data_IF_739384827204
#
_entry.id   IF_739384827204
#
_cell.length_a   1.000
_cell.length_b   1.000
_cell.length_c   1.000
_cell.angle_alpha   90.00
_cell.angle_beta   90.00
_cell.angle_gamma   90.00
#
_symmetry.space_group_name_H-M   'P 1'
#
loop_
_entity.id
_entity.type
_entity.pdbx_description
1 polymer ?
#
# COMPACT_ATOMS: atom_id res chain seq x y z
N UNK A 1 13.07 -16.67 3.98
CA UNK A 1 12.12 -16.04 3.03
C UNK A 1 11.89 -14.60 3.69
N UNK A 2 11.15 -14.28 2.41
CA UNK A 2 11.49 -12.48 2.04
C UNK A 2 10.14 -12.00 2.10
N UNK A 3 10.63 -10.56 2.70
CA UNK A 3 9.28 -9.09 2.16
C UNK A 3 9.47 -8.85 1.29
N UNK A 4 8.41 -8.93 -0.04
CA UNK A 4 8.21 -8.10 -1.14
C UNK A 4 7.70 -6.69 -0.34
N UNK A 5 8.07 -5.70 -1.07
CA UNK A 5 8.13 -4.21 -1.15
C UNK A 5 7.96 -3.48 -2.32
N UNK A 6 6.76 -3.64 -2.25
CA UNK A 6 6.00 -3.00 -3.67
C UNK A 6 5.74 -1.11 -3.48
N UNK A 7 5.96 -0.53 -4.54
CA UNK A 7 5.85 0.62 -4.20
C UNK A 7 5.53 1.23 -5.82
N UNK A 8 4.57 2.11 -6.33
CA UNK A 8 4.26 2.76 -7.75
C UNK A 8 5.50 3.55 -8.50
N UNK A 9 5.90 4.18 -7.54
CA UNK A 9 6.57 5.35 -8.40
C UNK A 9 8.37 5.06 -8.00
N UNK A 10 9.12 6.11 -8.60
CA UNK A 10 11.09 5.72 -8.05
C UNK A 10 10.87 6.69 -6.46
N UNK A 11 10.04 7.46 -6.41
CA UNK A 11 10.33 8.70 -5.19
C UNK A 11 9.85 7.82 -3.91
N UNK A 12 9.08 6.73 -4.21
CA UNK A 12 8.85 5.90 -3.35
C UNK A 12 9.90 4.21 -3.10
N UNK A 13 10.08 3.97 -4.09
CA UNK A 13 11.17 3.18 -3.41
C UNK A 13 12.92 3.22 -3.21
N UNK A 14 12.61 4.96 -3.47
CA UNK A 14 14.16 5.72 -3.07
C UNK A 14 14.89 5.24 -2.24
N UNK A 15 14.42 5.83 -1.27
CA UNK A 15 14.65 5.17 0.39
C UNK A 15 15.47 3.39 0.71
N UNK A 16 14.21 2.85 0.15
CA UNK A 16 14.62 1.83 0.45
C UNK A 16 15.93 1.55 -0.56
N UNK A 17 16.15 1.73 -1.76
CA UNK A 17 17.61 1.75 -2.33
C UNK A 17 18.79 2.10 -1.87
N UNK A 18 18.90 3.26 -0.90
CA UNK A 18 19.81 3.65 -0.22
C UNK A 18 19.70 3.21 1.35
N UNK A 19 18.83 2.68 1.39
CA UNK A 19 19.11 2.78 2.81
C UNK A 19 19.43 0.91 3.13
N UNK A 20 18.92 0.15 1.96
CA UNK A 20 19.20 -1.26 2.27
C UNK A 20 20.25 -1.88 1.09
N UNK A 21 20.93 -3.09 1.46
CA UNK A 21 22.09 -3.45 0.64
C UNK A 21 21.42 -4.11 -0.31
N UNK A 22 21.55 -3.72 -1.63
CA UNK A 22 20.78 -4.37 -2.48
C UNK A 22 22.05 -5.46 -3.03
N UNK A 23 22.05 -7.09 -3.16
CA UNK A 23 22.75 -8.05 -3.46
C UNK A 23 23.01 -8.08 -5.14
N UNK A 24 21.66 -8.22 -4.99
CA UNK A 24 21.51 -8.55 -6.73
C UNK A 24 20.29 -7.82 -7.57
N UNK A 25 19.80 -7.87 -8.91
CA UNK A 25 18.82 -6.89 -9.37
C UNK A 25 18.66 -7.96 -10.69
N UNK A 26 17.49 -8.23 -11.25
CA UNK A 26 16.78 -8.70 -11.65
C UNK A 26 15.71 -8.11 -12.45
N UNK A 27 15.69 -8.17 -13.95
CA UNK A 27 14.23 -7.85 -14.69
C UNK A 27 13.84 -8.82 -15.35
N UNK A 28 12.26 -8.28 -15.09
CA UNK A 28 11.51 -9.56 -15.69
C UNK A 28 10.11 -8.61 -15.36
N UNK A 29 8.98 -8.81 -16.85
CA UNK A 29 8.14 -8.50 -17.51
C UNK A 29 7.94 -6.61 -17.66
N UNK A 30 9.08 -6.10 -17.66
CA UNK A 30 9.39 -4.84 -17.55
C UNK A 30 9.51 -4.00 -16.14
N UNK A 31 9.86 -5.36 -15.12
CA UNK A 31 10.02 -4.82 -13.86
C UNK A 31 11.22 -5.13 -13.46
N UNK A 32 11.80 -3.85 -12.85
CA UNK A 32 13.34 -4.00 -11.88
C UNK A 32 13.06 -4.46 -10.63
N UNK A 33 13.24 -6.02 -10.22
CA UNK A 33 13.32 -6.69 -8.95
C UNK A 33 14.51 -6.46 -8.11
N UNK A 34 15.05 -5.41 -7.50
CA UNK A 34 16.09 -5.58 -6.47
C UNK A 34 15.83 -6.75 -5.38
N UNK A 35 17.06 -7.55 -4.90
CA UNK A 35 17.15 -8.48 -3.83
C UNK A 35 18.29 -7.92 -3.45
N UNK A 36 17.74 -7.44 -1.53
CA UNK A 36 18.33 -6.61 -1.07
C UNK A 36 18.32 -7.05 0.59
N UNK A 37 18.81 -6.69 1.40
CA UNK A 37 18.87 -6.76 3.05
C UNK A 37 19.11 -5.66 3.80
N UNK A 38 17.89 -5.66 4.95
CA UNK A 38 17.78 -4.71 5.98
C UNK A 38 17.57 -5.45 7.40
N UNK A 39 18.67 -5.83 7.88
CA UNK A 39 18.56 -5.45 9.51
C UNK A 39 18.50 -7.30 9.72
N UNK A 40 19.24 -8.07 8.65
CA UNK A 40 18.76 -9.34 8.97
C UNK A 40 17.80 -9.95 7.58
N UNK A 41 16.46 -9.22 7.24
CA UNK A 41 16.03 -9.37 6.73
C UNK A 41 16.07 -9.82 5.41
N UNK A 42 15.36 -10.44 4.14
CA UNK A 42 15.77 -10.62 3.30
C UNK A 42 15.06 -9.78 2.61
N UNK A 43 14.44 -9.18 1.10
CA UNK A 43 14.06 -8.41 0.70
C UNK A 43 13.66 -8.20 -0.50
N UNK A 44 12.23 -8.21 -1.19
CA UNK A 44 12.80 -7.96 -2.89
C UNK A 44 11.86 -6.85 -2.91
N UNK A 45 12.73 -5.35 -3.15
CA UNK A 45 12.08 -4.21 -3.49
C UNK A 45 11.60 -4.11 -5.19
N UNK A 46 10.69 -3.34 -5.45
CA UNK A 46 9.96 -3.67 -6.88
C UNK A 46 9.33 -2.12 -7.22
N UNK A 47 9.46 -1.15 -7.89
CA UNK A 47 8.71 -0.22 -8.43
C UNK A 47 8.09 -0.68 -9.45
N UNK A 48 6.37 -0.89 -8.90
CA UNK A 48 5.11 -1.94 -9.78
C UNK A 48 4.61 -0.30 -11.09
N UNK A 49 5.06 0.71 -10.44
CA UNK A 49 4.03 1.54 -11.56
C UNK A 49 2.79 1.90 -11.26
N UNK A 50 2.21 2.95 -11.78
CA UNK A 50 0.98 3.12 -11.14
C UNK A 50 0.00 2.54 -12.03
N UNK A 51 -1.28 2.36 -10.70
CA UNK A 51 -2.51 1.90 -11.33
C UNK A 51 -2.79 -0.28 -10.80
N UNK A 52 -3.73 -0.39 -10.88
CA UNK A 52 -4.24 -1.73 -10.38
C UNK A 52 -3.77 -3.20 -11.21
N UNK A 53 -3.68 -2.71 -12.49
CA UNK A 53 -3.05 -4.02 -13.50
C UNK A 53 -1.25 -3.71 -13.26
N UNK A 54 -0.69 -2.76 -12.88
CA UNK A 54 0.85 -2.89 -12.72
C UNK A 54 0.87 -3.63 -11.50
N UNK A 55 0.06 -2.99 -10.44
CA UNK A 55 0.12 -3.55 -8.88
C UNK A 55 0.09 -5.19 -8.96
N UNK A 56 -0.88 -5.54 -9.62
CA UNK A 56 -1.55 -7.26 -9.49
C UNK A 56 -0.35 -7.59 -10.33
N UNK A 57 -0.22 -7.85 -11.43
CA UNK A 57 0.69 -8.16 -12.07
C UNK A 57 2.63 -8.07 -11.68
N UNK A 58 2.66 -6.94 -11.05
CA UNK A 58 3.83 -7.17 -10.10
C UNK A 58 3.64 -7.95 -9.10
N UNK A 59 2.20 -8.01 -8.14
CA UNK A 59 2.61 -9.03 -6.88
C UNK A 59 2.49 -10.44 -7.35
N UNK A 60 1.53 -10.67 -8.04
CA UNK A 60 1.66 -12.23 -8.61
C UNK A 60 3.01 -12.97 -8.74
N UNK A 61 3.73 -11.34 -9.96
CA UNK A 61 5.24 -11.99 -10.12
C UNK A 61 6.11 -12.51 -8.83
N UNK A 62 6.44 -11.39 -8.25
CA UNK A 62 6.80 -11.74 -7.03
C UNK A 62 6.41 -12.92 -6.43
N UNK A 63 4.78 -13.54 -6.13
CA UNK A 63 4.66 -14.99 -5.38
C UNK A 63 5.09 -15.89 -6.06
N UNK A 64 5.29 -15.83 -7.59
CA UNK A 64 5.60 -17.04 -8.31
C UNK A 64 6.92 -17.20 -8.24
N UNK A 65 8.09 -16.05 -7.88
CA UNK A 65 9.51 -16.29 -8.11
C UNK A 65 10.28 -16.26 -6.54
N UNK A 66 9.14 -15.57 -6.03
CA UNK A 66 9.82 -15.54 -4.36
C UNK A 66 8.94 -16.30 -3.25
N UNK A 67 9.94 -17.16 -2.58
CA UNK A 67 9.63 -17.57 -0.84
C UNK A 67 9.14 -16.13 -0.12
N UNK A 68 7.91 -15.83 -0.24
CA UNK A 68 7.36 -14.60 0.23
C UNK A 68 6.99 -14.73 2.14
N UNK A 69 7.27 -14.17 3.12
CA UNK A 69 6.65 -14.16 4.32
C UNK A 69 5.49 -13.58 4.30
N UNK A 70 5.84 -12.50 3.61
CA UNK A 70 4.46 -11.23 3.52
C UNK A 70 4.72 -10.05 1.86
N UNK A 71 4.12 -9.66 1.85
CA UNK A 71 3.86 -8.01 0.92
C UNK A 71 3.64 -7.13 1.35
N UNK A 72 4.68 -6.32 1.33
CA UNK A 72 4.07 -4.77 1.93
C UNK A 72 3.91 -3.96 0.91
N UNK A 73 2.89 -3.15 0.53
CA UNK A 73 2.75 -2.29 -0.10
C UNK A 73 2.85 -0.91 0.25
N UNK A 74 3.52 0.12 -0.20
CA UNK A 74 4.15 1.86 0.17
C UNK A 74 3.98 2.47 -0.45
N UNK A 75 3.28 4.06 0.02
CA UNK A 75 3.50 5.06 -0.75
C UNK A 75 2.85 6.21 -0.39
N UNK A 76 2.40 6.91 -1.09
CA UNK A 76 1.08 8.53 -1.01
C UNK A 76 -0.40 8.06 -0.91
N UNK A 77 -0.54 8.86 -0.67
CA UNK A 77 -2.54 8.33 -0.71
C UNK A 77 -3.01 10.19 -0.61
N UNK A 78 -4.29 10.42 -1.29
CA UNK A 78 -5.20 11.82 -0.72
C UNK A 78 -6.14 11.14 0.45
N UNK A 79 -5.92 12.18 1.04
CA UNK A 79 -7.22 12.22 2.08
C UNK A 79 -8.53 12.15 2.19
N UNK A 80 -9.70 11.43 2.36
CA UNK A 80 -11.22 11.44 2.38
C UNK A 80 -12.10 11.69 2.95
N UNK A 81 -11.34 12.90 4.04
CA UNK A 81 -11.89 13.14 4.79
C UNK A 81 -10.93 14.41 5.52
N UNK A 82 -11.64 15.45 6.62
CA UNK A 82 -11.01 16.27 7.40
C UNK A 82 -10.39 16.04 8.27
N UNK A 83 -10.54 15.04 8.78
CA UNK A 83 -9.58 14.19 10.08
C UNK A 83 -8.57 13.59 9.98
N UNK A 84 -7.93 13.87 8.65
CA UNK A 84 -6.32 13.24 7.84
C UNK A 84 -6.11 14.61 7.58
N UNK A 85 -4.37 14.97 8.03
CA UNK A 85 -3.96 16.35 7.37
C UNK A 85 -3.25 15.52 6.57
N UNK A 86 -2.37 16.16 5.86
CA UNK A 86 -0.67 15.90 4.88
C UNK A 86 0.82 15.29 5.82
N UNK A 87 0.60 14.38 5.32
CA UNK A 87 1.80 14.09 6.42
C UNK A 87 1.44 12.90 6.92
N UNK A 88 0.16 12.71 7.92
CA UNK A 88 -0.49 11.40 8.41
C UNK A 88 -0.04 10.35 7.87
N UNK A 89 0.09 8.97 8.39
CA UNK A 89 0.29 8.04 8.14
C UNK A 89 -0.69 7.21 8.13
N UNK A 90 -1.45 6.49 7.34
CA UNK A 90 -2.73 5.38 7.51
C UNK A 90 -2.06 4.12 7.19
N UNK A 91 -2.27 3.25 8.56
CA UNK A 91 -1.66 1.74 8.10
C UNK A 91 -3.51 1.17 8.17
N UNK A 92 -3.25 0.55 6.51
CA UNK A 92 -4.84 -0.40 6.23
C UNK A 92 -4.94 -1.13 7.46
N UNK A 93 -5.78 -1.17 7.71
CA UNK A 93 -6.70 -2.40 8.57
C UNK A 93 -7.68 -3.33 7.18
N UNK A 94 -7.89 -3.04 5.85
CA UNK A 94 -8.49 -3.16 5.14
C UNK A 94 -8.37 -2.49 3.82
N UNK A 95 -8.37 -2.92 2.45
CA UNK A 95 -8.33 -2.01 0.93
C UNK A 95 -9.41 -2.38 -0.01
N UNK A 96 -10.24 -1.89 -0.36
CA UNK A 96 -11.60 -2.21 -1.31
C UNK A 96 -11.07 -1.33 -2.84
N UNK A 97 -11.70 -1.99 -3.49
CA UNK A 97 -11.83 -1.10 -4.81
C UNK A 97 -12.92 -0.30 -5.16
N UNK A 98 -12.80 1.16 -5.26
CA UNK A 98 -13.47 1.90 -5.22
C UNK A 98 -14.76 2.07 -6.32
N UNK A 99 -13.87 1.64 -7.45
CA UNK A 99 -13.71 1.91 -8.76
C UNK A 99 -15.11 0.87 -9.76
N UNK A 100 -15.03 -0.22 -8.76
CA UNK A 100 -15.75 -1.29 -9.13
C UNK A 100 -17.46 -1.09 -8.67
N UNK A 101 -18.12 -0.74 -10.17
CA UNK A 101 -19.41 -0.08 -9.91
C UNK A 101 -20.36 -1.50 -10.61
N UNK A 102 -20.72 -2.28 -9.49
CA UNK A 102 -21.75 -3.11 -9.97
C UNK A 102 -23.05 -3.52 -9.29
N UNK A 103 -23.54 -2.80 -8.55
CA UNK A 103 -24.94 -2.30 -7.89
C UNK A 103 -26.08 -2.56 -8.68
N UNK A 104 -25.81 -2.67 -9.98
CA UNK A 104 -27.04 -3.20 -11.59
C UNK A 104 -27.20 -4.74 -11.40
N UNK A 105 -26.16 -5.34 -10.50
CA UNK A 105 -26.26 -6.50 -10.38
C UNK A 105 -26.84 -7.19 -8.71
N UNK A 106 -27.01 -6.13 -8.14
CA UNK A 106 -27.52 -6.10 -6.68
C UNK A 106 -26.40 -6.29 -5.94
N UNK A 107 -25.18 -6.07 -6.32
CA UNK A 107 -24.02 -5.94 -5.08
C UNK A 107 -23.83 -4.66 -4.38
N UNK A 108 -23.13 -4.38 -3.73
CA UNK A 108 -23.02 -3.05 -3.21
C UNK A 108 -21.18 -3.13 -4.00
N UNK A 109 -21.29 -1.91 -3.91
CA UNK A 109 -19.44 -0.62 -4.52
C UNK A 109 -18.82 -1.54 -3.98
N UNK A 110 -17.61 -2.03 -4.97
CA UNK A 110 -16.31 -2.56 -4.24
C UNK A 110 -16.65 -4.01 -4.30
N UNK A 111 -17.69 -5.05 -4.54
CA UNK A 111 -17.89 -6.23 -4.30
C UNK A 111 -17.21 -6.46 -5.94
N UNK A 112 -16.14 -7.64 -5.96
CA UNK A 112 -16.17 -8.17 -7.13
C UNK A 112 -17.00 -9.47 -7.59
N UNK A 113 -17.83 -9.39 -9.00
CA UNK A 113 -18.83 -9.93 -9.15
C UNK A 113 -18.64 -11.44 -9.21
N UNK A 114 -19.82 -12.28 -8.53
CA UNK A 114 -19.29 -13.66 -8.95
C UNK A 114 -18.23 -14.30 -7.58
N UNK A 115 -17.56 -13.66 -6.59
CA UNK A 115 -16.95 -14.35 -5.36
C UNK A 115 -17.79 -13.41 -4.46
N UNK A 116 -17.16 -13.44 -2.98
CA UNK A 116 -17.28 -13.50 -2.07
C UNK A 116 -16.86 -12.14 -1.52
N UNK A 117 -15.46 -11.97 -2.40
CA UNK A 117 -14.38 -11.01 -2.03
C UNK A 117 -14.82 -9.50 -1.97
N UNK A 118 -14.53 -7.97 -1.08
CA UNK A 118 -15.12 -7.02 -1.17
C UNK A 118 -13.95 -6.43 -0.73
N UNK A 119 -13.82 -6.46 0.60
CA UNK A 119 -13.25 -5.75 1.68
C UNK A 119 -11.13 -7.07 1.47
N UNK A 120 -10.45 -6.51 0.97
CA UNK A 120 -9.31 -7.30 1.47
C UNK A 120 -8.36 -7.06 2.98
N UNK A 121 -8.40 -7.87 3.85
CA UNK A 121 -8.03 -7.12 5.12
C UNK A 121 -6.70 -7.64 5.41
N UNK A 122 -5.96 -6.52 5.72
CA UNK A 122 -4.17 -6.47 5.86
C UNK A 122 -4.17 -7.38 7.11
N UNK A 123 -2.68 -8.31 7.43
CA UNK A 123 -2.32 -8.81 7.89
C UNK A 123 -2.24 -8.16 9.30
N UNK A 124 -3.67 -8.93 10.81
CA UNK A 124 -3.57 -7.70 11.71
C UNK A 124 -2.57 -7.43 12.61
N UNK A 125 -1.36 -9.00 12.76
CA UNK A 125 -0.50 -8.52 13.67
C UNK A 125 1.01 -7.38 12.75
N UNK A 126 0.93 -7.39 11.55
CA UNK A 126 1.74 -6.75 11.01
C UNK A 126 0.91 -5.42 10.76
N UNK A 127 -0.03 -4.90 10.79
CA UNK A 127 -0.84 -3.68 11.09
C UNK A 127 -0.85 -3.04 12.44
N UNK A 128 -1.24 -4.00 13.72
CA UNK A 128 -0.36 -3.82 15.37
C UNK A 128 0.73 -3.22 15.52
N UNK A 129 1.71 -3.72 14.65
CA UNK A 129 3.34 -3.77 14.85
C UNK A 129 3.62 -2.02 14.04
N UNK A 130 2.98 -2.06 12.55
CA UNK A 130 3.19 -0.73 12.28
C UNK A 130 2.61 0.38 12.93
N UNK A 131 1.35 0.28 13.30
CA UNK A 131 0.86 1.48 14.46
C UNK A 131 1.23 1.67 15.17
N UNK A 132 2.15 0.70 15.87
CA UNK A 132 3.00 0.68 17.28
C UNK A 132 4.21 1.55 16.95
N UNK A 133 4.69 1.76 15.71
CA UNK A 133 5.99 3.05 14.86
C UNK A 133 5.65 4.18 15.11
N UNK A 134 5.94 4.88 15.98
CA UNK A 134 6.02 6.61 16.25
C UNK A 134 7.09 7.39 14.93
N UNK A 135 6.39 8.38 14.08
CA UNK A 135 7.50 9.12 13.16
C UNK A 135 7.01 10.30 13.77
N UNK A 136 8.32 11.12 14.49
CA UNK A 136 7.84 12.60 14.78
C UNK A 136 7.68 13.30 13.79
N UNK A 137 6.77 14.15 14.25
CA UNK A 137 6.13 14.82 13.54
C UNK A 137 4.31 14.55 12.57
N UNK A 138 4.82 13.06 12.83
CA UNK A 138 3.52 12.44 12.23
C UNK A 138 2.58 11.53 12.92
N UNK A 139 1.27 11.82 12.77
CA UNK A 139 0.27 11.07 13.13
C UNK A 139 -0.34 9.42 12.59
N UNK A 140 0.63 8.52 13.58
CA UNK A 140 0.22 6.87 12.49
C UNK A 140 -0.96 6.57 13.54
N UNK A 141 -1.96 6.49 12.27
CA UNK A 141 -3.17 6.21 12.49
C UNK A 141 -3.36 4.64 11.69
N UNK A 142 -4.71 3.36 12.11
CA UNK A 142 -5.24 2.85 10.90
C UNK A 142 -6.32 3.26 10.73
N UNK A 143 -6.87 2.71 9.15
CA UNK A 143 -7.78 2.88 8.39
C UNK A 143 -8.27 2.00 7.15
N UNK A 144 -9.26 3.08 6.74
CA UNK A 144 -9.35 1.69 5.41
C UNK A 144 -9.13 2.94 4.07
N UNK A 145 -8.33 1.61 2.83
CA UNK A 145 -7.72 2.31 1.63
C UNK A 145 -8.67 1.99 0.70
N UNK A 146 -9.10 3.39 -0.02
CA UNK A 146 -9.88 2.96 -1.09
C UNK A 146 -8.91 2.95 -2.71
N UNK A 147 -8.96 2.06 -3.37
CA UNK A 147 -8.14 2.03 -5.08
C UNK A 147 -8.84 2.16 -5.54
N UNK A 148 -7.91 2.87 -7.00
CA UNK A 148 -8.88 3.02 -8.17
C UNK A 148 -8.12 3.32 -9.04
N UNK A 149 -8.60 3.17 -10.07
CA UNK A 149 -7.54 3.69 -11.57
C UNK A 149 -7.84 5.26 -12.10
N UNK A 150 -8.13 6.14 -11.50
CA UNK A 150 -8.34 7.27 -11.11
C UNK A 150 -7.64 8.07 -10.10
N UNK A 151 -6.82 9.19 -10.51
CA UNK A 151 -6.52 10.13 -9.61
C UNK A 151 -7.81 11.39 -8.66
N UNK A 152 -8.01 11.13 -7.73
CA UNK A 152 -9.46 12.04 -7.29
C UNK A 152 -8.87 13.33 -7.23
N UNK A 153 -9.32 14.19 -7.86
CA UNK A 153 -9.36 15.53 -7.89
C UNK A 153 -10.71 16.48 -6.93
N UNK A 154 -11.84 16.37 -6.91
CA UNK A 154 -13.27 16.51 -7.17
C UNK A 154 -13.62 15.97 -5.48
N UNK A 155 -13.86 17.29 -4.71
CA UNK A 155 -14.93 16.88 -3.59
C UNK A 155 -15.72 15.94 -3.44
N UNK A 156 -16.69 16.22 -4.59
CA UNK A 156 -18.12 15.49 -4.50
C UNK A 156 -17.87 13.44 -4.62
N UNK A 157 -16.64 13.63 -5.92
CA UNK A 157 -16.02 12.38 -5.77
C UNK A 157 -15.45 11.81 -4.42
N UNK A 158 -15.11 12.56 -3.76
CA UNK A 158 -13.85 12.40 -2.51
C UNK A 158 -14.95 11.55 -1.33
N UNK A 159 -16.29 12.80 -1.33
CA UNK A 159 -17.21 12.98 -0.31
C UNK A 159 -17.72 11.32 -0.50
N UNK A 160 -18.09 11.06 -1.80
CA UNK A 160 -19.09 9.79 -1.95
C UNK A 160 -18.15 8.57 -1.87
N UNK A 161 -16.40 8.45 -2.04
CA UNK A 161 -16.04 7.36 -1.62
C UNK A 161 -16.07 7.23 -0.14
N UNK A 162 -15.52 8.28 0.64
CA UNK A 162 -15.68 8.14 2.42
C UNK A 162 -17.13 7.27 2.82
N UNK A 163 -18.09 8.21 2.28
CA UNK A 163 -19.23 7.93 2.51
C UNK A 163 -19.70 6.88 2.46
N UNK A 164 -19.61 6.38 0.85
CA UNK A 164 -20.25 4.49 0.10
C UNK A 164 -19.89 3.67 0.82
N UNK A 165 -18.44 4.14 1.25
CA UNK A 165 -17.31 2.80 1.68
C UNK A 165 -16.42 2.90 2.96
N UNK A 166 -16.80 3.77 3.45
CA UNK A 166 -16.07 4.58 4.53
C UNK A 166 -14.35 4.33 4.42
N UNK A 167 -13.92 4.83 3.17
CA UNK A 167 -12.76 5.31 3.35
C UNK A 167 -11.57 6.15 4.03
N UNK A 168 -10.76 5.63 4.84
CA UNK A 168 -9.78 7.05 5.11
C UNK A 168 -8.98 8.00 4.26
N UNK A 169 -8.21 7.03 3.42
CA UNK A 169 -7.38 7.49 2.23
C UNK A 169 -7.74 6.64 1.12
N UNK A 170 -7.55 7.27 -0.49
CA UNK A 170 -7.47 7.12 -1.76
C UNK A 170 -5.97 7.01 -2.56
N UNK A 171 -5.47 6.54 -3.31
CA UNK A 171 -4.48 5.85 -4.02
C UNK A 171 -5.39 4.45 -5.07
N UNK A 172 -3.85 4.19 -5.86
CA UNK A 172 -4.09 3.38 -7.20
C UNK A 172 -3.50 2.00 -7.37
N UNK A 173 -3.13 1.49 -6.04
CA UNK A 173 -2.64 0.31 -6.22
C UNK A 173 -3.17 -0.98 -4.70
N UNK A 174 -3.37 -0.18 -3.96
CA UNK A 174 -3.31 -1.00 -2.70
C UNK A 174 -4.40 -2.34 -2.86
N UNK A 175 -5.78 -2.19 -3.05
CA UNK A 175 -6.06 -3.11 -2.96
C UNK A 175 -6.12 -4.39 -4.37
N UNK A 176 -5.26 -4.12 -5.36
CA UNK A 176 -5.35 -4.60 -6.20
C UNK A 176 -3.71 -5.43 -5.65
N UNK A 177 -3.43 -5.11 -5.06
CA UNK A 177 -2.02 -5.80 -4.11
C UNK A 177 -2.54 -6.54 -3.28
N UNK A 178 -4.01 -6.25 -2.43
CA UNK A 178 -4.53 -6.67 -1.44
C UNK A 178 -5.16 -8.23 -2.28
N UNK A 179 -5.79 -7.71 -3.36
CA UNK A 179 -6.77 -8.57 -3.74
C UNK A 179 -5.68 -10.07 -4.27
N UNK A 180 -4.71 -9.60 -4.35
CA UNK A 180 -3.56 -11.01 -5.18
C UNK A 180 -3.51 -11.40 -3.74
N UNK A 181 -2.86 -11.04 -3.38
CA UNK A 181 -2.05 -11.64 -1.33
C UNK A 181 -3.48 -12.40 -1.43
N UNK A 182 -5.21 -11.82 -1.40
CA UNK A 182 -6.17 -12.74 -0.69
C UNK A 182 -6.19 -14.18 -1.62
N UNK A 183 -6.10 -14.08 -2.30
CA UNK A 183 -6.10 -15.19 -3.64
C UNK A 183 -5.07 -16.65 -3.36
N UNK A 184 -3.70 -15.96 -3.10
CA UNK A 184 -2.85 -16.48 -2.99
C UNK A 184 -2.54 -16.99 -1.40
N UNK A 185 -3.02 -16.68 -0.01
CA UNK A 185 -2.96 -16.80 0.76
C UNK A 185 -1.41 -16.17 1.40
N UNK A 186 -0.99 -15.04 0.77
CA UNK A 186 0.17 -14.10 1.64
C UNK A 186 -0.17 -12.87 2.67
N UNK A 187 -0.21 -12.61 3.74
CA UNK A 187 -0.13 -11.69 4.47
C UNK A 187 0.43 -10.61 3.64
N UNK A 188 -0.48 -9.40 3.84
CA UNK A 188 0.33 -8.08 3.35
C UNK A 188 -0.43 -7.13 4.35
N UNK A 189 0.38 -6.11 4.45
CA UNK A 189 0.36 -4.83 4.96
C UNK A 189 0.44 -3.96 3.94
N UNK A 190 -0.04 -2.82 3.83
CA UNK A 190 -0.18 -1.32 3.05
C UNK A 190 -0.27 -0.21 4.34
N UNK A 191 0.84 0.89 3.74
CA UNK A 191 1.18 2.11 4.59
C UNK A 191 1.12 3.34 3.37
N UNK A 192 -0.06 4.00 3.76
CA UNK A 192 -0.02 5.43 3.21
C UNK A 192 0.46 6.39 3.79
N UNK A 193 1.24 7.42 3.46
CA UNK A 193 1.31 8.65 3.93
C UNK A 193 0.54 9.91 3.00
N UNK A 194 -0.50 11.11 3.66
CA UNK A 194 -0.99 11.66 3.09
C UNK A 194 -0.67 12.46 2.93
N UNK A 195 -0.20 12.98 1.04
CA UNK A 195 0.08 13.61 0.24
C UNK A 195 -0.65 14.97 -0.21
N UNK A 196 -1.77 14.83 -0.13
CA UNK A 196 -2.78 15.54 -0.73
C UNK A 196 -4.35 15.11 -0.33
N UNK A 197 -4.84 16.28 -0.18
CA UNK A 197 -6.88 16.42 0.22
C UNK A 197 -7.42 15.69 -0.90
N UNK A 198 -7.31 15.14 -1.97
CA UNK A 198 -8.50 14.33 -2.98
C UNK A 198 -9.22 15.37 -3.25
N UNK A 199 -9.16 16.57 -3.29
CA UNK A 199 -9.93 18.05 -3.95
C UNK A 199 -9.37 18.24 -4.89
N UNK A 200 -9.87 20.33 -4.99
CA UNK A 200 -9.30 20.78 -6.05
C UNK A 200 -7.90 21.45 -5.91
N UNK A 201 -7.11 21.19 -4.94
CA UNK A 201 -5.73 21.88 -4.77
C UNK A 201 -5.09 20.18 -5.17
N UNK A 202 -5.25 18.82 -5.11
CA UNK A 202 -4.86 17.72 -5.06
C UNK A 202 -3.29 17.65 -6.16
N UNK A 203 -3.23 18.64 -7.14
CA UNK A 203 -2.26 18.16 -8.02
C UNK A 203 -1.35 18.90 -7.74
N UNK A 204 -1.36 20.26 -6.92
CA UNK A 204 -0.66 20.88 -6.70
C UNK A 204 0.10 20.47 -5.34
N UNK A 205 -0.54 20.07 -3.95
CA UNK A 205 -0.45 19.33 -2.88
C UNK A 205 0.46 18.20 -3.12
N UNK A 206 -0.09 17.17 -3.81
CA UNK A 206 1.08 16.09 -4.18
C UNK A 206 2.44 16.46 -4.89
N UNK A 207 2.44 17.18 -5.95
CA UNK A 207 3.80 17.47 -6.40
C UNK A 207 4.86 17.98 -5.12
N UNK A 208 3.94 18.58 -4.46
CA UNK A 208 4.48 19.63 -3.06
C UNK A 208 5.30 18.78 -2.17
N UNK A 209 4.33 17.19 -1.58
CA UNK A 209 4.53 16.87 -0.70
C UNK A 209 4.59 15.47 -1.13
N UNK A 210 4.55 14.99 -2.31
CA UNK A 210 5.35 13.76 -2.25
C UNK A 210 6.05 13.26 -2.23
N UNK A 211 7.62 13.50 -2.22
CA UNK A 211 8.81 13.37 -1.61
C UNK A 211 8.69 13.11 0.08
N UNK A 212 7.99 13.86 0.59
CA UNK A 212 7.99 13.61 2.20
C UNK A 212 7.23 12.75 2.20
N UNK A 213 6.31 12.39 1.76
CA UNK A 213 4.93 10.93 2.26
C UNK A 213 5.67 10.19 1.49
N UNK A 214 6.80 10.00 0.57
CA UNK A 214 7.00 9.10 0.27
C UNK A 214 8.51 8.35 0.93
N UNK A 215 9.03 9.27 1.87
CA UNK A 215 9.88 9.45 2.70
C UNK A 215 9.34 8.69 4.21
N UNK A 216 8.57 9.61 4.72
CA UNK A 216 7.71 8.84 5.51
C UNK A 216 7.04 7.36 5.54
N UNK A 217 6.23 7.09 4.41
CA UNK A 217 5.61 5.72 4.37
C UNK A 217 6.58 4.88 4.46
N UNK A 218 7.90 5.18 3.91
CA UNK A 218 8.95 4.46 3.91
C UNK A 218 9.76 3.95 4.99
N UNK A 219 9.87 4.95 5.57
CA UNK A 219 10.69 5.29 7.34
C UNK A 219 9.57 4.42 8.38
N UNK A 220 8.37 4.23 8.47
CA UNK A 220 7.23 3.10 9.10
C UNK A 220 7.67 1.76 8.74
N UNK A 221 7.79 1.49 7.61
CA UNK A 221 8.42 0.26 7.18
C UNK A 221 9.89 -0.49 7.57
N UNK A 222 10.35 0.65 7.44
CA UNK A 222 11.44 0.34 8.04
C UNK A 222 12.14 0.04 9.41
N UNK A 223 11.49 0.84 10.52
CA UNK A 223 11.50 0.83 11.64
C UNK A 223 10.44 -0.12 11.88
N UNK A 224 9.39 -0.48 11.19
CA UNK A 224 8.70 -2.10 11.20
C UNK A 224 9.85 -3.29 11.17
N UNK A 225 10.61 -3.15 10.26
CA UNK A 225 10.83 -4.26 9.73
C UNK A 225 12.54 -4.38 10.92
N UNK A 226 12.85 -3.58 10.99
CA UNK A 226 14.10 -3.07 12.27
C UNK A 226 13.39 -3.85 13.59
N UNK A 227 12.17 -3.56 14.09
CA UNK A 227 11.42 -4.11 15.40
C UNK A 227 11.42 -5.21 15.11
N UNK A 228 11.05 -5.91 13.77
CA UNK A 228 11.24 -7.49 13.73
C UNK A 228 11.67 -7.88 14.19
N UNK A 229 11.49 -9.63 14.79
CA UNK A 229 12.60 -10.60 14.62
C UNK A 229 12.76 -11.41 13.36
N UNK A 230 14.12 -11.49 13.19
CA UNK A 230 13.91 -12.74 11.88
C UNK A 230 13.41 -13.59 11.77
N UNK A 231 12.39 -14.12 10.63
CA UNK A 231 11.36 -14.80 10.97
C UNK A 231 10.19 -14.79 11.64
N UNK A 232 9.80 -13.75 12.33
CA UNK A 232 8.65 -13.52 13.22
C UNK A 232 7.59 -13.10 12.17
N UNK A 233 7.22 -13.58 10.89
CA UNK A 233 6.33 -12.80 10.61
C UNK A 233 5.52 -14.17 9.99
N UNK A 234 5.70 -15.27 10.25
CA UNK A 234 4.51 -16.08 10.18
C UNK A 234 3.87 -16.52 11.89
N UNK A 235 2.82 -15.88 11.40
CA UNK A 235 1.44 -16.51 12.05
C UNK A 235 1.04 -17.82 12.06
N UNK A 236 1.70 -19.08 12.86
CA UNK A 236 1.52 -20.33 13.02
C UNK A 236 -0.31 -19.92 13.12
N UNK A 237 -0.91 -20.31 11.72
CA UNK A 237 -2.40 -20.84 11.88
C UNK A 237 -2.20 -21.90 12.76
#
# INVERSE_FOLDING_TARGET
MAVAVVSAMAEEIELYLDTCRVDATRDRAGLRLHEARYRGHELVLVKAGVGKVNAALCTQLLIDHYALDAVVCTGSAGALHDGLAIGDIVVAEDCVQHDVHVEFLGLERGAIPFSDLRFFSAAEPLVRRAQSVSLDDHTVRTGRVCTGDTFIQDEAARRQIHEELGGDCVEMEGAAVGQVCALNDIPFLLVRAISDRADGTSDVDFRSFLQEAAQSSAQIVLRLLAALETGSLRSRS
#
